data_IF_782891232168
#
_entry.id   IF_782891232168
#
_cell.length_a   1.000
_cell.length_b   1.000
_cell.length_c   1.000
_cell.angle_alpha   90.00
_cell.angle_beta   90.00
_cell.angle_gamma   90.00
#
_symmetry.space_group_name_H-M   'P 1'
#
loop_
_entity.id
_entity.type
_entity.pdbx_description
1 polymer ?
#
# COMPACT_ATOMS: atom_id res chain seq x y z
N UNK A 1 -11.24 -16.06 5.95
CA UNK A 1 -11.52 -15.09 7.26
C UNK A 1 -11.98 -16.18 8.09
N UNK A 2 -10.86 -16.11 9.08
CA UNK A 2 -10.96 -17.59 10.56
C UNK A 2 -12.21 -16.46 11.55
N UNK A 3 -13.32 -17.32 12.20
CA UNK A 3 -13.65 -17.00 13.37
C UNK A 3 -13.07 -17.75 14.51
N UNK A 4 -12.75 -17.35 15.47
CA UNK A 4 -11.67 -17.84 16.62
C UNK A 4 -12.85 -17.64 17.74
N UNK A 5 -13.61 -18.50 18.41
CA UNK A 5 -14.61 -18.83 19.36
C UNK A 5 -13.39 -19.26 20.89
N UNK A 6 -13.69 -18.35 21.66
CA UNK A 6 -13.66 -18.78 23.32
C UNK A 6 -14.10 -19.15 24.00
N UNK A 7 -14.06 -19.50 25.51
CA UNK A 7 -14.68 -19.52 26.27
C UNK A 7 -14.70 -18.42 27.60
N UNK A 8 -15.57 -17.63 27.36
CA UNK A 8 -15.63 -16.43 28.54
C UNK A 8 -15.59 -16.65 30.19
N UNK A 9 -15.69 -18.14 30.63
CA UNK A 9 -15.57 -18.13 31.48
C UNK A 9 -13.71 -19.28 31.69
N UNK A 10 -13.41 -19.82 30.89
CA UNK A 10 -11.96 -19.94 30.59
C UNK A 10 -10.94 -19.40 30.35
N UNK A 11 -11.17 -18.37 29.86
CA UNK A 11 -9.68 -17.04 29.03
C UNK A 11 -9.76 -17.89 27.94
N UNK A 12 -8.61 -16.99 28.38
CA UNK A 12 -7.58 -17.32 27.06
C UNK A 12 -6.62 -18.93 27.34
N UNK A 13 -6.69 -19.99 26.28
CA UNK A 13 -5.98 -20.90 26.93
C UNK A 13 -4.83 -21.18 25.46
N UNK A 14 -3.97 -22.21 26.36
CA UNK A 14 -2.81 -22.27 25.43
C UNK A 14 -3.21 -22.70 23.47
N UNK A 15 -4.49 -23.62 23.63
CA UNK A 15 -4.74 -24.01 22.26
C UNK A 15 -5.11 -22.68 21.69
N UNK A 16 -5.54 -21.76 21.82
CA UNK A 16 -6.22 -21.08 21.42
C UNK A 16 -5.12 -19.90 20.78
N UNK A 17 -3.57 -20.06 21.66
CA UNK A 17 -2.74 -19.33 21.23
C UNK A 17 -1.90 -20.04 19.78
N UNK A 18 -1.95 -21.40 19.92
CA UNK A 18 -1.65 -22.13 19.10
C UNK A 18 -2.46 -21.95 17.50
N UNK A 19 -3.74 -21.99 17.88
CA UNK A 19 -4.65 -21.71 16.19
C UNK A 19 -4.33 -20.12 16.02
N UNK A 20 -4.10 -19.24 17.07
CA UNK A 20 -3.63 -17.70 16.53
C UNK A 20 -2.60 -17.67 15.72
N UNK A 21 -1.66 -18.30 15.76
CA UNK A 21 -0.11 -18.41 15.09
C UNK A 21 -0.37 -18.89 14.02
N UNK A 22 -1.48 -20.68 13.95
CA UNK A 22 -1.77 -20.70 12.40
C UNK A 22 -2.64 -19.74 11.79
N UNK A 23 -3.24 -19.26 12.22
CA UNK A 23 -4.40 -18.22 11.57
C UNK A 23 -2.82 -16.90 10.96
N UNK A 24 -2.17 -16.53 11.73
CA UNK A 24 -1.82 -15.40 11.21
C UNK A 24 -0.45 -15.81 10.12
N UNK A 25 0.01 -17.33 10.40
CA UNK A 25 1.11 -17.93 9.29
C UNK A 25 0.24 -18.00 8.14
N UNK A 26 -1.01 -18.51 8.17
CA UNK A 26 -1.86 -18.70 6.55
C UNK A 26 -2.13 -17.09 6.43
N UNK A 27 -1.81 -16.11 6.82
CA UNK A 27 -2.16 -14.73 6.58
C UNK A 27 -3.36 -14.68 6.73
N UNK A 28 -4.72 -15.48 7.21
CA UNK A 28 -6.20 -14.91 7.48
C UNK A 28 -6.82 -13.52 8.32
N UNK A 29 -7.72 -13.43 7.56
CA UNK A 29 -8.17 -12.27 8.61
C UNK A 29 -9.33 -12.67 9.81
N UNK A 30 -9.48 -12.19 10.98
CA UNK A 30 -9.96 -12.84 11.98
C UNK A 30 -10.87 -12.17 12.90
N UNK A 31 -11.81 -13.11 13.28
CA UNK A 31 -12.47 -12.26 14.42
C UNK A 31 -12.55 -13.05 15.68
N UNK A 32 -12.79 -12.25 16.56
CA UNK A 32 -12.22 -13.08 18.18
C UNK A 32 -13.41 -13.49 18.54
N UNK A 33 -14.26 -14.47 18.71
CA UNK A 33 -15.81 -14.44 19.39
C UNK A 33 -15.31 -14.96 21.13
N UNK A 34 -16.11 -13.77 21.94
CA UNK A 34 -16.17 -14.59 23.41
C UNK A 34 -17.53 -14.88 23.96
N UNK A 35 -17.71 -16.66 23.25
CA UNK A 35 -18.91 -17.15 23.75
C UNK A 35 -18.90 -16.93 25.36
N UNK A 36 -20.36 -17.83 25.96
CA UNK A 36 -21.03 -18.02 27.08
C UNK A 36 -20.97 -17.00 27.75
N UNK A 37 -21.25 -15.53 27.46
CA UNK A 37 -20.93 -14.23 27.90
C UNK A 37 -22.15 -14.24 29.48
N UNK A 38 -22.87 -14.70 29.10
CA UNK A 38 -24.42 -14.91 29.98
C UNK A 38 -23.56 -15.50 31.77
N UNK A 39 -22.80 -16.77 31.13
CA UNK A 39 -22.19 -17.29 32.67
C UNK A 39 -21.05 -16.72 33.33
N UNK A 40 -20.33 -15.67 32.48
CA UNK A 40 -19.42 -15.07 32.84
C UNK A 40 -20.14 -13.23 33.60
N UNK A 41 -21.03 -13.09 33.23
CA UNK A 41 -22.07 -12.33 33.74
C UNK A 41 -22.55 -12.26 35.30
N UNK A 42 -23.31 -13.56 34.93
CA UNK A 42 -23.46 -14.28 35.88
C UNK A 42 -22.93 -14.34 37.23
N UNK A 43 -21.40 -14.83 36.95
CA UNK A 43 -20.29 -15.57 37.97
C UNK A 43 -20.00 -13.80 38.55
N UNK A 44 -19.66 -12.73 38.00
CA UNK A 44 -19.87 -11.37 38.19
C UNK A 44 -20.46 -10.93 39.10
N UNK A 45 -22.07 -11.19 38.77
CA UNK A 45 -23.45 -10.56 39.81
C UNK A 45 -22.87 -11.31 41.04
N UNK A 46 -22.75 -13.12 41.10
CA UNK A 46 -22.39 -13.18 42.34
C UNK A 46 -21.28 -13.14 43.27
N UNK A 47 -20.60 -12.78 42.63
CA UNK A 47 -18.52 -12.02 43.74
C UNK A 47 -19.24 -11.01 43.89
N UNK A 48 -20.07 -9.47 43.21
CA UNK A 48 -20.58 -8.28 43.79
C UNK A 48 -21.69 -8.56 44.80
N UNK A 49 -22.33 -9.41 44.69
CA UNK A 49 -23.54 -9.74 45.86
C UNK A 49 -22.80 -10.31 47.26
N UNK A 50 -21.69 -11.39 46.86
CA UNK A 50 -21.20 -11.58 48.11
C UNK A 50 -19.86 -10.33 48.81
N UNK A 51 -19.79 -9.32 47.80
CA UNK A 51 -18.51 -7.86 48.12
C UNK A 51 -19.54 -6.54 48.84
N UNK A 52 -20.73 -6.83 48.14
CA UNK A 52 -21.64 -5.77 48.37
C UNK A 52 -22.09 -5.90 50.26
N UNK A 53 -21.85 -7.22 50.62
CA UNK A 53 -22.17 -8.06 51.82
C UNK A 53 -21.10 -7.13 52.97
N UNK A 54 -19.97 -6.92 52.38
CA UNK A 54 -18.42 -6.98 53.06
C UNK A 54 -18.54 -5.34 53.16
N UNK A 55 -18.54 -4.36 52.18
CA UNK A 55 -18.18 -2.85 51.91
C UNK A 55 -19.34 -1.97 51.82
N UNK A 56 -20.70 -2.27 52.99
CA UNK A 56 -21.90 -1.55 52.58
C UNK A 56 -21.08 -0.12 53.20
N UNK A 57 -20.04 0.20 53.24
CA UNK A 57 -19.51 1.49 54.46
C UNK A 57 -18.72 2.36 53.77
N UNK A 58 -18.79 2.72 52.30
CA UNK A 58 -17.86 3.32 51.81
C UNK A 58 -18.74 4.00 50.71
N UNK A 59 -19.43 5.23 50.64
CA UNK A 59 -19.77 5.81 49.84
C UNK A 59 -19.61 6.68 48.59
N UNK A 60 -19.09 5.89 47.43
CA UNK A 60 -19.00 6.06 46.22
C UNK A 60 -19.82 6.43 45.09
N UNK A 61 -19.45 7.40 44.24
CA UNK A 61 -20.75 7.18 43.22
C UNK A 61 -20.36 6.16 42.49
N UNK A 62 -21.62 5.57 42.49
CA UNK A 62 -22.54 4.13 41.26
C UNK A 62 -22.41 4.97 40.16
N UNK A 63 -21.38 4.25 39.47
CA UNK A 63 -21.92 4.50 37.60
C UNK A 63 -22.79 3.77 37.58
N UNK A 64 -23.90 4.39 36.30
CA UNK A 64 -25.32 3.78 35.73
C UNK A 64 -24.27 2.26 35.21
N UNK A 65 -25.61 1.40 35.59
CA UNK A 65 -25.38 -0.34 34.73
C UNK A 65 -24.75 -0.15 33.79
N UNK A 66 -25.12 0.24 32.74
CA UNK A 66 -24.83 0.31 31.53
C UNK A 66 -23.47 1.34 30.89
N UNK A 67 -22.82 1.79 31.82
CA UNK A 67 -21.19 2.13 31.66
C UNK A 67 -20.44 1.16 32.03
N UNK A 68 -20.96 0.77 33.56
CA UNK A 68 -20.03 -0.55 33.99
C UNK A 68 -20.03 -1.71 33.00
N UNK A 69 -21.12 -1.79 32.44
CA UNK A 69 -20.79 -3.23 31.09
C UNK A 69 -20.01 -2.90 30.35
N UNK A 70 -20.25 -1.92 29.56
CA UNK A 70 -19.44 -0.93 28.70
C UNK A 70 -17.98 -0.65 29.27
N UNK A 71 -17.69 -0.85 30.11
CA UNK A 71 -16.17 -0.91 30.73
C UNK A 71 -15.53 -2.21 30.70
N UNK A 72 -16.65 -3.05 31.58
CA UNK A 72 -16.23 -4.40 31.61
C UNK A 72 -16.01 -5.12 30.23
N UNK A 73 -16.47 -5.00 29.27
CA UNK A 73 -16.27 -5.27 27.56
C UNK A 73 -14.83 -4.76 27.18
N UNK A 74 -14.81 -3.29 27.61
CA UNK A 74 -13.71 -2.95 26.98
C UNK A 74 -12.67 -3.53 27.85
N UNK A 75 -12.68 -3.61 29.04
CA UNK A 75 -11.19 -4.38 29.95
C UNK A 75 -11.47 -5.72 29.70
N UNK A 76 -12.13 -6.71 29.62
CA UNK A 76 -12.29 -7.85 29.13
C UNK A 76 -11.28 -8.05 27.76
N UNK A 77 -11.88 -7.46 27.01
CA UNK A 77 -11.41 -7.13 25.29
C UNK A 77 -10.08 -6.90 24.92
N UNK A 78 -9.58 -5.59 26.29
CA UNK A 78 -7.87 -5.38 26.24
C UNK A 78 -7.19 -6.45 26.83
N UNK A 79 -7.65 -7.14 27.56
CA UNK A 79 -7.10 -8.38 27.95
C UNK A 79 -7.13 -9.66 27.32
N UNK A 80 -8.18 -9.67 26.52
CA UNK A 80 -7.91 -10.37 25.61
C UNK A 80 -6.80 -10.41 24.09
N UNK A 81 -6.81 -8.67 23.92
CA UNK A 81 -6.14 -8.70 22.90
C UNK A 81 -4.71 -8.39 23.41
N UNK A 82 -4.17 -8.32 24.72
CA UNK A 82 -3.18 -8.59 25.12
C UNK A 82 -2.46 -9.66 25.48
N UNK A 83 -3.21 -11.20 25.59
CA UNK A 83 -2.84 -12.38 25.58
C UNK A 83 -2.70 -13.07 24.29
N UNK A 84 -3.24 -12.20 23.39
CA UNK A 84 -3.58 -12.53 21.96
C UNK A 84 -2.99 -11.62 20.81
N UNK A 85 -1.63 -11.22 21.52
CA UNK A 85 -0.74 -9.98 20.86
C UNK A 85 -0.36 -10.23 19.40
N UNK A 86 -0.46 -11.48 18.90
CA UNK A 86 -0.17 -11.72 17.54
C UNK A 86 -1.74 -11.49 16.33
N UNK A 87 -2.56 -11.49 17.32
CA UNK A 87 -3.94 -10.96 16.53
C UNK A 87 -4.57 -10.16 17.53
N UNK A 88 -3.73 -9.10 17.68
CA UNK A 88 -4.37 -7.92 18.38
C UNK A 88 -5.15 -7.03 17.70
N UNK A 89 -4.93 -7.08 16.12
CA UNK A 89 -5.80 -6.42 15.28
C UNK A 89 -7.57 -6.83 14.84
N UNK A 90 -7.88 -7.85 15.43
CA UNK A 90 -9.07 -8.72 15.66
C UNK A 90 -9.78 -7.75 16.03
N UNK A 91 -11.26 -7.61 15.98
CA UNK A 91 -12.47 -7.26 16.49
C UNK A 91 -12.82 -8.38 17.28
N UNK A 92 -13.37 -8.04 18.56
CA UNK A 92 -13.66 -8.82 19.96
C UNK A 92 -15.00 -8.62 19.78
N UNK A 93 -15.88 -9.61 19.65
CA UNK A 93 -17.11 -10.31 19.99
C UNK A 93 -17.82 -10.56 20.96
N UNK A 94 -18.36 -10.54 21.87
CA UNK A 94 -19.10 -11.27 23.26
C UNK A 94 -20.48 -11.73 23.01
N UNK A 95 -20.76 -12.74 22.95
CA UNK A 95 -22.12 -13.72 22.77
C UNK A 95 -21.93 -14.74 23.70
N UNK A 96 -23.57 -14.73 23.49
CA UNK A 96 -24.00 -15.79 24.03
C UNK A 96 -24.80 -16.27 23.14
N UNK A 97 -24.33 -17.85 22.63
CA UNK A 97 -25.40 -18.89 21.73
C UNK A 97 -26.15 -19.19 21.94
N UNK A 98 -26.62 -19.67 23.65
CA UNK A 98 -27.79 -19.91 24.35
C UNK A 98 -28.36 -18.96 24.31
N UNK A 99 -28.31 -17.39 24.23
CA UNK A 99 -29.47 -16.41 24.86
C UNK A 99 -29.53 -15.77 23.47
N UNK A 100 -28.63 -16.18 22.26
CA UNK A 100 -28.46 -15.55 21.32
C UNK A 100 -28.21 -14.14 21.34
N UNK A 101 -27.59 -13.90 22.57
CA UNK A 101 -26.87 -12.42 22.86
C UNK A 101 -25.96 -11.82 21.57
N UNK A 102 -25.76 -10.97 20.87
CA UNK A 102 -25.26 -10.08 20.41
C UNK A 102 -24.47 -11.13 18.82
N UNK A 103 -25.33 -12.17 18.17
CA UNK A 103 -25.33 -12.70 17.08
C UNK A 103 -24.77 -12.10 15.83
N UNK A 104 -26.52 -10.52 15.79
CA UNK A 104 -26.14 -10.34 14.69
C UNK A 104 -25.23 -9.06 14.04
N UNK A 105 -24.65 -8.66 15.51
CA UNK A 105 -23.16 -8.01 16.04
C UNK A 105 -22.25 -9.14 15.35
N UNK A 106 -21.77 -9.98 15.83
CA UNK A 106 -21.27 -11.22 15.05
C UNK A 106 -21.31 -11.15 13.53
N UNK A 107 -22.46 -11.35 13.04
CA UNK A 107 -22.35 -11.70 11.32
C UNK A 107 -22.26 -9.78 10.99
N UNK A 108 -22.53 -8.65 11.44
CA UNK A 108 -21.93 -7.71 10.84
C UNK A 108 -20.29 -7.37 11.04
N UNK A 109 -19.70 -8.12 11.84
CA UNK A 109 -18.43 -7.83 11.69
C UNK A 109 -17.63 -9.03 11.21
N UNK A 110 -18.15 -10.35 10.76
CA UNK A 110 -17.98 -10.58 9.84
C UNK A 110 -18.00 -10.32 8.68
N UNK A 111 -18.77 -9.48 8.43
CA UNK A 111 -19.50 -8.74 6.93
C UNK A 111 -18.19 -7.42 7.03
N UNK A 112 -18.02 -7.17 8.02
CA UNK A 112 -16.90 -5.69 7.93
C UNK A 112 -15.60 -6.18 7.75
N UNK A 113 -15.44 -7.35 8.10
CA UNK A 113 -13.83 -7.55 8.08
C UNK A 113 -13.49 -8.42 6.80
N UNK A 114 -14.90 -8.72 5.88
CA UNK A 114 -15.22 -9.27 4.49
C UNK A 114 -14.69 -8.01 3.53
N UNK A 115 -14.86 -6.81 4.15
CA UNK A 115 -15.03 -6.04 3.35
C UNK A 115 -13.59 -5.62 3.47
N UNK A 116 -13.09 -5.11 4.51
CA UNK A 116 -11.85 -5.21 4.64
C UNK A 116 -10.81 -5.65 3.64
N UNK A 117 -10.86 -6.90 3.24
CA UNK A 117 -10.10 -7.70 2.06
C UNK A 117 -10.60 -7.77 1.13
N UNK A 118 -11.11 -6.87 0.72
CA UNK A 118 -11.39 -6.02 -0.64
C UNK A 118 -10.84 -5.49 -1.08
N UNK A 119 -10.54 -4.37 0.24
CA UNK A 119 -10.05 -2.92 0.23
C UNK A 119 -8.98 -2.74 -0.86
N UNK A 120 -8.77 -1.71 -1.81
CA UNK A 120 -7.27 -1.18 -1.96
C UNK A 120 -7.14 -0.01 -1.66
N UNK A 121 -5.65 0.36 -1.47
CA UNK A 121 -4.87 1.28 -1.21
C UNK A 121 -4.67 2.20 -2.71
N UNK A 122 -4.82 3.27 -2.69
CA UNK A 122 -4.41 4.27 -3.74
C UNK A 122 -2.66 4.93 -3.60
N UNK A 123 -2.28 4.43 -4.61
CA UNK A 123 -0.88 4.34 -4.29
C UNK A 123 -0.04 5.75 -4.04
N UNK A 124 -0.84 6.65 -4.55
CA UNK A 124 -0.13 8.22 -3.91
C UNK A 124 -0.30 8.67 -2.32
N UNK A 125 -1.59 7.99 -1.41
CA UNK A 125 -2.03 8.44 -0.28
C UNK A 125 -1.08 7.00 0.53
N UNK A 126 -0.86 5.58 0.15
CA UNK A 126 -0.31 4.92 0.44
C UNK A 126 1.38 5.31 0.66
N UNK A 127 1.95 6.40 -0.51
CA UNK A 127 3.36 6.69 -0.09
C UNK A 127 3.47 7.64 1.06
N UNK A 128 2.58 8.85 0.59
CA UNK A 128 2.33 9.52 1.35
C UNK A 128 2.61 9.19 3.23
N UNK A 129 1.65 8.38 3.20
CA UNK A 129 1.33 8.33 4.69
C UNK A 129 2.71 7.35 5.37
N UNK A 130 3.55 6.54 4.45
CA UNK A 130 4.49 6.34 4.57
C UNK A 130 5.49 6.85 5.03
N UNK A 131 5.95 7.88 3.86
CA UNK A 131 6.70 8.91 3.84
C UNK A 131 6.55 9.65 5.00
N UNK A 132 5.51 10.09 5.19
CA UNK A 132 5.20 10.98 6.98
C UNK A 132 5.92 9.75 8.09
N UNK A 133 5.45 8.80 7.78
CA UNK A 133 5.75 7.97 9.06
C UNK A 133 7.22 7.63 9.36
N UNK A 134 7.85 7.72 8.37
CA UNK A 134 9.42 7.53 8.32
C UNK A 134 10.01 8.82 8.74
N UNK A 135 9.55 10.01 8.59
CA UNK A 135 9.73 11.39 9.18
C UNK A 135 9.95 11.50 10.53
N UNK A 136 8.59 11.31 10.64
CA UNK A 136 8.25 11.17 12.01
C UNK A 136 9.05 10.48 13.29
N UNK A 137 8.91 8.78 12.49
CA UNK A 137 9.35 7.77 13.42
C UNK A 137 10.81 7.04 12.61
N UNK A 138 12.28 7.71 12.24
CA UNK A 138 12.84 7.03 11.08
C UNK A 138 13.41 6.01 11.85
N UNK A 139 13.67 5.41 10.81
CA UNK A 139 14.44 3.76 10.74
C UNK A 139 15.33 3.51 11.44
N UNK A 140 15.72 2.35 12.65
CA UNK A 140 17.22 2.83 13.46
C UNK A 140 17.98 2.51 12.22
N UNK A 141 19.41 3.24 12.21
CA UNK A 141 20.41 3.09 11.09
C UNK A 141 21.27 1.88 11.76
N UNK A 142 21.75 0.92 10.30
CA UNK A 142 22.71 0.29 10.81
C UNK A 142 23.57 0.61 9.55
N UNK A 143 24.89 -0.28 10.17
CA UNK A 143 26.23 0.02 9.54
C UNK A 143 26.20 1.57 9.11
N UNK A 144 25.86 2.69 9.44
CA UNK A 144 25.88 3.93 9.08
C UNK A 144 24.77 4.26 7.68
N UNK A 145 24.07 3.49 7.86
CA UNK A 145 23.12 3.52 6.38
C UNK A 145 21.70 3.38 7.27
N UNK A 146 21.10 4.76 6.69
CA UNK A 146 19.51 5.05 7.10
C UNK A 146 18.75 4.09 6.35
N UNK A 147 17.67 4.02 6.58
CA UNK A 147 16.54 3.23 5.34
C UNK A 147 15.70 4.16 4.76
N UNK A 148 16.00 4.10 3.30
CA UNK A 148 15.36 4.72 2.34
C UNK A 148 13.86 4.22 2.17
N UNK A 149 12.80 4.53 1.81
CA UNK A 149 12.12 4.29 1.09
C UNK A 149 11.59 5.08 -0.22
N UNK A 150 11.91 4.11 -1.38
CA UNK A 150 11.66 5.15 -2.70
C UNK A 150 10.06 4.85 -3.38
N UNK A 151 9.45 3.87 -3.08
CA UNK A 151 7.91 3.61 -3.54
C UNK A 151 7.65 2.58 -2.62
N UNK A 152 6.21 2.33 -2.94
CA UNK A 152 5.26 1.69 -2.07
C UNK A 152 3.99 1.03 -2.91
N UNK A 153 3.62 -0.23 -3.13
CA UNK A 153 2.20 -0.41 -3.85
C UNK A 153 1.80 -1.56 -2.81
N UNK A 154 0.52 -1.77 -3.15
CA UNK A 154 -0.30 -2.99 -2.63
C UNK A 154 -0.25 -3.95 -3.55
N UNK A 155 0.30 -5.02 -3.83
CA UNK A 155 0.04 -6.24 -4.91
C UNK A 155 -0.66 -7.09 -4.56
N UNK A 156 -1.29 -7.43 -3.60
CA UNK A 156 -2.23 -8.18 -3.08
C UNK A 156 -3.53 -8.29 -1.90
N UNK A 157 -4.68 -7.88 -2.28
CA UNK A 157 -6.32 -7.71 -1.68
C UNK A 157 -5.96 -8.87 -0.65
N UNK A 158 -5.74 -10.12 -0.46
CA UNK A 158 -6.17 -11.20 0.34
C UNK A 158 -5.18 -12.54 0.46
N UNK A 159 -4.12 -12.09 1.35
CA UNK A 159 -4.11 -10.84 2.58
C UNK A 159 -3.51 -9.85 1.60
N UNK A 160 -3.95 -8.33 2.74
CA UNK A 160 -3.45 -7.12 2.26
C UNK A 160 -1.87 -7.37 2.32
N UNK A 161 -1.46 -7.30 1.04
CA UNK A 161 0.44 -7.42 0.90
C UNK A 161 0.81 -6.13 0.29
N UNK A 162 1.49 -5.31 1.10
CA UNK A 162 2.03 -4.24 0.44
C UNK A 162 3.56 -4.56 0.29
N UNK A 163 4.19 -3.84 -1.46
CA UNK A 163 5.39 -4.12 -1.62
C UNK A 163 6.15 -2.86 -1.36
N UNK A 164 7.53 -2.90 -0.22
CA UNK A 164 8.16 -1.62 -0.19
C UNK A 164 9.18 -1.59 -0.94
N UNK A 165 9.81 -0.77 -1.72
CA UNK A 165 10.56 -0.66 -2.29
C UNK A 165 11.83 0.06 -1.60
N UNK A 166 13.13 -0.12 -1.01
CA UNK A 166 14.24 0.35 -0.08
C UNK A 166 15.35 0.04 -0.47
N UNK A 167 16.29 0.64 -0.22
CA UNK A 167 17.60 1.37 -0.31
C UNK A 167 18.04 -0.56 -0.35
N UNK A 168 18.01 -1.19 0.78
CA UNK A 168 18.32 -2.09 1.68
C UNK A 168 17.39 -3.11 2.31
N UNK A 169 17.07 -3.99 2.48
CA UNK A 169 15.95 -4.95 2.90
C UNK A 169 16.08 -5.15 4.42
N UNK A 170 17.85 -5.13 4.88
CA UNK A 170 18.44 -5.73 6.05
C UNK A 170 18.39 -4.55 6.81
N UNK A 171 17.65 -3.41 6.36
CA UNK A 171 17.62 -1.97 7.50
C UNK A 171 16.12 -2.03 8.05
N UNK A 172 14.89 -3.22 7.09
CA UNK A 172 13.81 -3.17 8.06
C UNK A 172 13.88 -4.28 8.74
N UNK A 173 14.43 -4.01 10.31
CA UNK A 173 14.33 -4.85 11.53
C UNK A 173 12.82 -5.41 11.76
N UNK A 174 13.23 -6.24 12.68
CA UNK A 174 11.69 -6.88 12.83
C UNK A 174 10.28 -5.89 14.05
N UNK A 175 11.07 -5.34 14.46
CA UNK A 175 10.25 -4.17 15.13
C UNK A 175 9.70 -3.38 14.35
N UNK A 176 10.11 -2.55 13.17
CA UNK A 176 9.63 -1.59 12.32
C UNK A 176 8.91 -1.89 11.48
N UNK A 177 9.10 -2.84 10.89
CA UNK A 177 7.68 -3.66 10.11
C UNK A 177 6.33 -3.23 11.05
N UNK A 178 5.99 -3.77 12.34
CA UNK A 178 5.08 -3.57 12.93
C UNK A 178 4.47 -2.35 13.51
N UNK A 179 5.43 -0.89 13.65
CA UNK A 179 5.28 0.47 13.42
C UNK A 179 4.35 0.70 12.74
N UNK A 180 4.94 0.07 10.94
CA UNK A 180 4.78 0.36 9.79
C UNK A 180 3.48 0.38 9.78
N UNK A 181 2.68 -0.93 10.18
CA UNK A 181 1.92 -1.64 10.13
C UNK A 181 0.75 -0.48 10.91
N UNK A 182 0.64 -0.43 11.79
CA UNK A 182 -0.09 0.40 12.37
C UNK A 182 -0.33 1.20 11.99
N UNK A 183 0.60 2.12 11.18
CA UNK A 183 0.42 3.49 10.49
C UNK A 183 -0.81 3.25 9.25
N UNK A 184 -0.44 1.89 8.85
CA UNK A 184 -1.40 1.84 7.40
C UNK A 184 -3.04 1.59 8.23
N UNK A 185 -2.68 0.43 9.37
CA UNK A 185 -4.50 0.30 9.93
C UNK A 185 -4.94 1.66 10.16
N UNK A 186 -4.03 2.87 11.17
CA UNK A 186 -4.73 3.73 11.42
C UNK A 186 -4.46 4.70 9.96
N UNK A 187 -4.61 4.81 9.42
CA UNK A 187 -4.35 5.21 7.69
C UNK A 187 -5.80 4.82 6.94
N UNK A 188 -5.90 3.60 6.85
CA UNK A 188 -6.30 3.18 5.76
C UNK A 188 -7.66 1.93 6.09
N UNK A 189 -7.22 1.63 7.58
CA UNK A 189 -8.31 0.74 8.69
C UNK A 189 -7.46 -0.55 8.28
N UNK A 190 -8.73 -2.10 7.69
CA UNK A 190 -8.13 -3.11 7.53
C UNK A 190 -8.14 -4.32 8.64
N UNK A 191 -9.20 -3.61 9.85
CA UNK A 191 -9.55 -3.81 10.95
C UNK A 191 -9.54 -5.30 10.49
N UNK A 192 -9.33 -6.65 11.40
CA UNK A 192 -9.62 -7.85 11.37
C UNK A 192 -8.79 -8.63 10.17
N UNK A 193 -7.67 -7.66 9.65
CA UNK A 193 -7.00 -8.21 8.26
C UNK A 193 -5.48 -8.91 8.94
N UNK A 194 -5.06 -9.35 8.52
CA UNK A 194 -3.39 -10.12 8.69
C UNK A 194 -2.76 -9.03 7.67
N UNK A 195 -1.65 -8.07 7.69
CA UNK A 195 -0.84 -7.20 6.38
C UNK A 195 0.19 -7.61 6.48
N UNK A 196 0.61 -8.40 5.43
CA UNK A 196 2.26 -8.49 5.41
C UNK A 196 2.70 -7.00 4.26
N UNK A 197 3.93 -7.28 5.12
CA UNK A 197 5.05 -5.81 4.12
C UNK A 197 6.24 -6.55 3.44
N UNK A 198 6.26 -6.51 2.41
CA UNK A 198 7.22 -7.41 2.04
C UNK A 198 8.77 -6.42 1.61
N UNK A 199 9.77 -6.61 1.98
CA UNK A 199 10.91 -5.16 1.74
C UNK A 199 11.10 -5.99 0.21
N UNK A 200 11.66 -5.13 -1.28
CA UNK A 200 12.72 -5.33 -1.85
C UNK A 200 13.28 -4.33 -2.42
N UNK A 201 14.93 -4.66 -2.62
CA UNK A 201 15.62 -3.43 -2.89
C UNK A 201 15.08 -3.16 -4.43
N UNK A 202 14.86 -1.95 -4.51
CA UNK A 202 14.95 -0.93 -5.81
C UNK A 202 15.54 -1.87 -7.04
N UNK A 203 15.11 -2.29 -8.03
CA UNK A 203 15.91 -2.49 -9.02
C UNK A 203 16.67 -1.88 -9.39
N UNK A 204 17.74 -2.26 -9.72
CA UNK A 204 18.78 -1.12 -10.47
C UNK A 204 17.76 -1.15 -11.44
N UNK A 205 17.87 -0.13 -11.89
CA UNK A 205 17.40 1.20 -13.70
C UNK A 205 17.89 0.23 -14.27
N UNK A 206 17.09 -0.39 -15.47
CA UNK A 206 17.79 -1.17 -16.02
C UNK A 206 18.22 0.12 -17.24
N UNK A 207 19.32 0.47 -16.76
CA UNK A 207 20.05 0.96 -18.37
C UNK A 207 19.14 1.11 -19.27
N UNK A 208 18.38 1.74 -19.59
CA UNK A 208 17.47 1.55 -21.44
C UNK A 208 18.60 0.52 -21.78
N UNK A 209 18.56 -0.39 -22.60
CA UNK A 209 19.32 -0.91 -23.37
C UNK A 209 19.56 0.21 -24.28
N UNK A 210 20.97 0.67 -24.29
CA UNK A 210 21.60 1.75 -25.45
C UNK A 210 21.27 0.49 -26.72
N UNK A 211 20.38 0.18 -27.45
CA UNK A 211 20.21 -0.46 -28.48
C UNK A 211 21.39 0.36 -29.37
N UNK A 212 23.09 -0.47 -29.35
CA UNK A 212 24.12 0.12 -29.73
C UNK A 212 23.34 -0.45 -31.17
N UNK A 213 22.74 0.74 -31.65
CA UNK A 213 22.78 0.82 -33.53
C UNK A 213 23.67 0.66 -34.03
N UNK A 214 24.20 -0.67 -34.25
CA UNK A 214 25.62 -1.13 -35.35
C UNK A 214 24.87 -0.06 -36.27
N UNK A 215 24.96 1.24 -35.73
CA UNK A 215 25.14 1.93 -37.58
C UNK A 215 26.47 1.51 -37.70
N UNK A 216 26.66 0.11 -38.86
CA UNK A 216 27.25 0.28 -39.30
C UNK A 216 27.60 1.18 -39.85
N UNK A 217 29.21 1.58 -39.48
CA UNK A 217 29.51 3.14 -39.61
C UNK A 217 30.00 2.59 -41.43
N UNK A 218 28.92 2.83 -42.24
CA UNK A 218 30.03 3.11 -43.92
C UNK A 218 30.98 3.49 -43.55
N UNK A 219 32.19 2.66 -43.98
CA UNK A 219 33.83 3.08 -43.54
C UNK A 219 33.89 4.73 -44.92
N UNK A 220 33.85 5.53 -43.89
CA UNK A 220 33.78 6.68 -44.20
C UNK A 220 35.15 6.80 -44.82
N UNK A 221 35.38 6.48 -46.60
CA UNK A 221 36.38 6.56 -47.37
C UNK A 221 37.00 7.78 -46.43
N UNK A 222 38.21 7.89 -45.97
CA UNK A 222 39.09 9.35 -45.58
C UNK A 222 39.39 10.16 -47.25
N UNK A 223 38.16 10.73 -47.43
CA UNK A 223 38.01 11.80 -48.95
C UNK A 223 39.46 12.43 -48.91
N UNK A 224 40.47 12.45 -49.69
CA UNK A 224 42.01 12.71 -49.81
C UNK A 224 41.16 14.16 -50.14
N UNK A 225 42.78 14.82 -49.59
CA UNK A 225 42.49 16.62 -50.29
C UNK A 225 42.37 16.17 -51.30
N UNK A 226 42.43 15.58 -52.43
CA UNK A 226 42.55 15.80 -54.04
C UNK A 226 41.27 15.77 -54.56
N UNK A 227 40.52 14.86 -53.89
CA UNK A 227 38.75 14.64 -54.29
C UNK A 227 38.16 15.67 -53.64
N UNK A 228 38.22 16.21 -52.68
CA UNK A 228 37.73 17.95 -51.88
C UNK A 228 38.52 18.97 -52.75
N UNK A 229 39.25 19.09 -53.24
CA UNK A 229 39.72 20.04 -54.20
C UNK A 229 38.52 19.67 -55.89
N UNK A 230 38.68 18.47 -56.36
CA UNK A 230 37.90 18.48 -57.50
C UNK A 230 36.16 18.61 -57.21
N UNK A 231 36.10 18.27 -56.02
CA UNK A 231 34.37 18.67 -55.88
C UNK A 231 34.22 19.95 -55.56
N UNK A 232 35.47 21.09 -55.17
CA UNK A 232 35.26 22.25 -55.10
C UNK A 232 35.47 23.10 -56.31
N UNK A 233 35.95 22.38 -57.21
CA UNK A 233 36.19 23.04 -58.44
C UNK A 233 35.19 22.91 -59.41
N UNK A 234 34.43 21.26 -59.25
CA UNK A 234 33.11 21.36 -60.21
C UNK A 234 31.91 21.97 -59.54
N UNK A 235 32.00 22.19 -58.31
CA UNK A 235 30.99 23.01 -58.12
C UNK A 235 31.51 24.65 -58.11
N UNK A 236 32.28 24.86 -58.56
CA UNK A 236 32.55 26.07 -59.07
C UNK A 236 32.49 26.55 -60.30
N UNK A 237 32.73 25.33 -61.42
CA UNK A 237 32.46 25.07 -62.65
C UNK A 237 31.12 25.17 -63.03
N UNK A 238 30.11 24.51 -62.23
CA UNK A 238 28.82 24.84 -62.20
C UNK A 238 27.83 26.08 -61.96
N UNK A 239 28.53 26.58 -60.85
CA UNK A 239 28.42 27.97 -60.51
C UNK A 239 28.42 28.69 -61.71
N UNK A 240 29.64 29.35 -62.08
CA UNK A 240 30.00 29.88 -63.34
C UNK A 240 28.85 29.43 -64.50
N UNK A 241 29.29 28.41 -64.42
CA UNK A 241 27.79 27.85 -65.71
C UNK A 241 26.61 28.44 -65.52
N UNK A 242 26.29 28.59 -64.13
CA UNK A 242 24.62 28.93 -64.11
C UNK A 242 24.48 30.89 -64.17
N UNK A 243 25.49 31.34 -63.29
CA UNK A 243 26.18 32.50 -63.98
C UNK A 243 25.95 32.79 -65.08
N UNK A 244 26.51 32.48 -66.31
CA UNK A 244 26.56 32.52 -67.60
C UNK A 244 25.45 32.50 -68.42
N UNK A 245 24.63 31.32 -67.66
CA UNK A 245 22.84 30.57 -68.20
C UNK A 245 22.43 32.17 -68.01
N UNK A 246 22.64 32.28 -66.61
CA UNK A 246 21.87 33.50 -66.59
C UNK A 246 21.77 34.93 -67.34
N UNK A 247 23.08 35.28 -67.52
CA UNK A 247 23.28 36.49 -68.13
C UNK A 247 23.20 36.32 -70.04
N UNK A 248 22.68 35.48 -70.47
CA UNK A 248 21.58 34.78 -71.59
C UNK A 248 20.51 34.66 -71.74
N UNK A 249 19.99 35.07 -71.02
CA UNK A 249 18.84 35.16 -71.28
C UNK A 249 17.43 34.16 -70.79
N UNK A 250 18.29 32.88 -70.64
CA UNK A 250 17.53 31.53 -70.41
C UNK A 250 16.85 31.26 -68.88
N UNK A 251 15.76 31.01 -68.92
CA UNK A 251 15.18 30.87 -67.47
C UNK A 251 15.82 29.64 -66.72
N UNK A 252 15.81 29.78 -65.69
CA UNK A 252 15.85 28.40 -65.05
C UNK A 252 15.29 27.24 -64.97
N UNK A 253 15.69 26.05 -65.07
CA UNK A 253 14.81 25.08 -65.12
C UNK A 253 14.24 24.47 -63.45
N UNK A 254 12.95 24.29 -63.36
CA UNK A 254 12.66 24.03 -61.96
C UNK A 254 11.58 24.64 -61.23
N UNK A 255 10.68 25.24 -61.50
CA UNK A 255 9.87 26.36 -60.83
C UNK A 255 8.83 24.91 -60.98
N UNK A 256 8.98 24.30 -59.57
CA UNK A 256 7.45 23.05 -59.12
C UNK A 256 6.18 24.12 -58.30
N UNK A 257 5.09 24.00 -59.38
CA UNK A 257 3.99 25.16 -59.12
C UNK A 257 3.58 24.45 -57.14
N UNK A 258 3.57 24.96 -56.29
CA UNK A 258 3.00 24.90 -54.35
C UNK A 258 1.90 24.84 -54.59
N UNK A 259 1.76 23.42 -54.75
CA UNK A 259 0.29 22.84 -54.06
C UNK A 259 -0.55 23.64 -53.35
N UNK A 260 -1.11 24.30 -53.39
CA UNK A 260 -2.61 24.95 -52.07
C UNK A 260 -3.11 24.23 -50.93
N UNK A 261 -2.59 24.31 -49.59
CA UNK A 261 -3.53 23.88 -48.81
C UNK A 261 -4.59 23.67 -48.83
N UNK A 262 -5.81 22.88 -48.57
CA UNK A 262 -7.02 23.19 -48.12
C UNK A 262 -6.88 23.56 -46.56
N UNK A 263 -8.07 24.38 -46.54
CA UNK A 263 -8.63 25.13 -45.27
C UNK A 263 -9.14 24.33 -44.47
N UNK A 264 -9.09 24.40 -42.93
CA UNK A 264 -9.09 23.82 -41.88
C UNK A 264 -11.06 24.21 -41.39
N UNK A 265 -11.79 23.34 -41.76
CA UNK A 265 -13.06 23.16 -41.57
C UNK A 265 -12.65 23.60 -39.65
N UNK A 266 -13.40 24.28 -39.47
CA UNK A 266 -14.33 25.01 -37.95
C UNK A 266 -15.48 23.31 -37.24
N UNK A 267 -14.59 23.33 -36.08
CA UNK A 267 -15.48 22.69 -35.16
C UNK A 267 -16.25 23.11 -34.73
N UNK A 268 -17.90 22.82 -34.04
CA UNK A 268 -18.88 23.68 -33.32
C UNK A 268 -18.80 23.37 -31.94
N UNK A 269 -18.66 24.11 -30.70
CA UNK A 269 -18.64 24.07 -29.42
C UNK A 269 -19.97 23.70 -29.16
N UNK A 270 -19.89 22.33 -28.29
CA UNK A 270 -20.68 21.74 -27.78
C UNK A 270 -21.08 22.69 -26.00
N UNK A 271 -21.81 23.27 -25.99
CA UNK A 271 -22.48 24.04 -24.73
C UNK A 271 -23.43 22.56 -24.01
N UNK A 272 -22.62 22.22 -22.38
CA UNK A 272 -23.65 22.43 -21.37
C UNK A 272 -22.92 21.43 -20.76
#
# INVERSE_FOLDING_TARGET
>A
LAVLVMDAAEGVTEQDKKICDRITDAGCACVIVVNKWDLFQAGLEKARKGEAKKTAAKGGRKLSRKKQEELMYEEFGKWVKSNLFFIDYAPVIFTSAIEGFQLDRLLEAIRYVSSQLQKTTPTSLLNRSLQAALERSPAPSSKGHRLKLFYATQVNSKPPTFLLFVNRKELLSDNYPRYLIGVLRKSFGFEGCHIRLVAKPRPKSIEPIRRKTTVKSRTSKKVTKREIQKIRDETKRKKDAKKKAIRKGAKPPGAKRAKKRPAKKDRPRKSV
#
